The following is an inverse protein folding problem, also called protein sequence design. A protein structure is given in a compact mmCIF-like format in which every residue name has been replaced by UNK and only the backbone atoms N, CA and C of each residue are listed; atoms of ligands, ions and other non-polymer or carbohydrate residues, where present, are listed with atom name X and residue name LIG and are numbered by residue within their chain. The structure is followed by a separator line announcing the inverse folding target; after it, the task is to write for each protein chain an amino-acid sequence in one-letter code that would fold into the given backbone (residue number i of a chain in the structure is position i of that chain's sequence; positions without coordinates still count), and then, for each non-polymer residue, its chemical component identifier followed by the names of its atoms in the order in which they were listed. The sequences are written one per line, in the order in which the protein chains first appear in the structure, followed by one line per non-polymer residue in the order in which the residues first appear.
data_IF_340222390301
#
_entry.id   IF_340222390301
#
_cell.length_a   1.000
_cell.length_b   1.000
_cell.length_c   1.000
_cell.angle_alpha   90.00
_cell.angle_beta   90.00
_cell.angle_gamma   90.00
#
_symmetry.space_group_name_H-M   'P 1'
#
loop_
_entity.id
_entity.type
_entity.pdbx_description
1 polymer ?
#
# COMPACT_ATOMS: atom_id res chain seq x y z
N UNK A 1 37.29 4.76 -20.46
CA UNK A 1 36.96 3.98 -19.75
C UNK A 1 36.68 3.76 -18.65
N UNK A 2 35.72 4.15 -17.45
CA UNK A 2 36.29 3.91 -16.29
C UNK A 2 34.63 4.85 -15.82
N UNK A 3 34.44 5.64 -16.03
CA UNK A 3 33.01 6.49 -15.49
C UNK A 3 31.73 5.35 -15.67
N UNK A 4 31.52 4.49 -17.32
CA UNK A 4 30.75 3.82 -17.01
C UNK A 4 30.70 2.15 -16.56
N UNK A 5 31.72 2.06 -15.98
CA UNK A 5 31.98 0.91 -15.16
C UNK A 5 31.53 1.15 -13.30
N UNK A 6 31.76 2.41 -13.06
CA UNK A 6 31.27 3.53 -11.99
C UNK A 6 30.00 2.89 -11.56
N UNK A 7 28.85 4.06 -13.08
CA UNK A 7 28.11 4.04 -12.84
C UNK A 7 27.32 2.66 -13.24
N UNK A 8 27.74 1.27 -13.58
CA UNK A 8 27.11 0.02 -13.75
C UNK A 8 27.41 -0.17 -12.18
N UNK A 9 28.55 0.11 -11.32
CA UNK A 9 28.53 -0.39 -10.18
C UNK A 9 27.25 0.24 -9.29
N UNK A 10 27.15 0.96 -9.35
CA UNK A 10 26.13 1.90 -8.74
C UNK A 10 24.73 1.51 -8.81
N UNK A 11 24.56 1.50 -10.14
CA UNK A 11 22.94 0.89 -10.59
C UNK A 11 22.85 -0.55 -9.94
N UNK A 12 23.67 -1.75 -10.12
CA UNK A 12 23.86 -2.77 -9.31
C UNK A 12 23.71 -3.12 -8.12
N UNK A 13 24.54 -2.04 -7.32
CA UNK A 13 23.92 -1.74 -5.80
C UNK A 13 22.92 -1.39 -5.35
N UNK A 14 22.40 -0.24 -6.22
CA UNK A 14 20.85 -0.58 -5.93
C UNK A 14 19.73 -0.98 -5.78
N UNK A 15 19.88 -1.96 -7.15
CA UNK A 15 19.03 -2.73 -7.74
C UNK A 15 19.32 -4.37 -6.83
N UNK A 16 19.93 -4.38 -6.38
CA UNK A 16 20.64 -5.52 -5.57
C UNK A 16 20.48 -5.05 -3.95
N UNK A 17 20.41 -4.22 -3.43
CA UNK A 17 20.55 -4.10 -1.73
C UNK A 17 19.27 -4.00 -1.69
N UNK A 18 18.08 -3.54 -2.70
CA UNK A 18 16.83 -3.09 -2.57
C UNK A 18 16.44 -2.30 -1.61
N UNK A 19 17.47 -0.94 -2.30
CA UNK A 19 16.83 0.12 -2.27
C UNK A 19 15.25 0.52 -3.06
N UNK A 20 14.70 0.05 -2.03
CA UNK A 20 13.35 0.76 -2.04
C UNK A 20 13.68 1.99 -1.07
N UNK A 21 13.56 3.17 -2.14
CA UNK A 21 12.90 4.59 -1.68
C UNK A 21 11.76 4.26 -1.29
N UNK A 22 11.69 3.59 -0.12
CA UNK A 22 10.12 3.34 0.68
C UNK A 22 9.62 4.90 0.19
N UNK A 23 8.92 4.89 -0.90
CA UNK A 23 8.47 6.37 -1.16
C UNK A 23 8.05 7.63 0.03
N UNK A 24 8.39 8.22 -0.32
CA UNK A 24 8.41 9.29 1.03
C UNK A 24 6.81 9.57 0.57
N UNK A 25 6.23 8.42 0.12
CA UNK A 25 4.41 9.15 -0.07
C UNK A 25 3.98 9.30 1.10
N UNK A 26 3.68 10.61 1.81
CA UNK A 26 2.85 10.65 2.82
C UNK A 26 2.05 9.85 3.44
N UNK A 27 2.13 9.49 4.57
CA UNK A 27 1.64 7.94 4.59
C UNK A 27 -0.15 8.08 4.46
N UNK A 28 -0.49 7.05 3.61
CA UNK A 28 -1.33 6.91 2.60
C UNK A 28 -2.29 6.94 4.21
N UNK A 29 -3.46 7.63 3.34
CA UNK A 29 -5.33 7.69 4.39
C UNK A 29 -6.36 6.92 3.62
N UNK A 30 -6.19 6.03 4.54
CA UNK A 30 -7.69 5.54 3.99
C UNK A 30 -9.20 6.01 5.13
N UNK A 31 -10.30 5.38 4.12
CA UNK A 31 -11.64 5.80 4.63
C UNK A 31 -11.86 4.04 5.24
N UNK A 32 -11.85 3.58 6.74
CA UNK A 32 -12.85 2.59 6.90
C UNK A 32 -14.60 2.80 6.99
N UNK A 33 -14.85 1.50 6.43
CA UNK A 33 -16.39 1.52 6.09
C UNK A 33 -16.15 0.29 6.32
N UNK A 34 -17.63 -0.95 6.17
CA UNK A 34 -18.45 -1.87 6.77
C UNK A 34 -19.88 -2.14 5.84
N UNK A 35 -20.05 -3.80 6.01
CA UNK A 35 -21.62 -3.73 5.04
C UNK A 35 -22.63 -3.26 6.15
N UNK A 36 -22.59 -3.12 7.56
CA UNK A 36 -23.43 -2.91 8.17
C UNK A 36 -23.49 -0.97 9.42
N UNK A 37 -22.29 -0.59 8.30
CA UNK A 37 -22.05 0.78 8.99
C UNK A 37 -20.98 2.05 7.87
N UNK A 38 -21.72 3.00 7.96
CA UNK A 38 -21.45 4.10 7.01
C UNK A 38 -19.64 4.18 7.07
N UNK A 39 -19.19 4.97 5.97
CA UNK A 39 -18.05 5.35 5.86
C UNK A 39 -17.80 5.83 7.16
N UNK A 40 -16.74 6.38 7.77
CA UNK A 40 -16.21 7.57 8.85
C UNK A 40 -15.88 8.70 7.91
N UNK A 41 -16.05 9.53 8.39
CA UNK A 41 -15.64 10.85 7.98
C UNK A 41 -14.60 11.43 7.57
N UNK A 42 -13.97 10.76 8.69
CA UNK A 42 -12.22 11.06 8.65
C UNK A 42 -11.46 9.99 8.33
N UNK A 43 -10.52 9.73 7.12
CA UNK A 43 -9.69 9.16 6.84
C UNK A 43 -8.20 8.85 7.75
N UNK A 44 -8.17 8.00 8.26
CA UNK A 44 -7.15 7.36 9.15
C UNK A 44 -6.04 6.74 8.26
N UNK A 45 -4.81 6.83 9.11
CA UNK A 45 -3.07 6.71 8.39
C UNK A 45 -2.81 5.44 8.39
N UNK A 46 -3.10 4.91 7.15
CA UNK A 46 -2.42 3.38 7.13
C UNK A 46 -0.50 3.37 7.33
N UNK A 47 -0.41 2.21 7.67
CA UNK A 47 1.17 1.39 7.43
C UNK A 47 2.02 1.76 6.26
N UNK A 48 3.30 2.17 6.25
CA UNK A 48 3.83 2.02 4.71
C UNK A 48 4.29 0.92 4.51
N UNK A 49 3.74 0.94 3.39
CA UNK A 49 3.27 0.11 2.50
C UNK A 49 1.92 -0.89 2.61
N UNK A 50 1.00 -0.10 3.26
CA UNK A 50 -0.23 -0.57 3.06
C UNK A 50 -0.96 -0.11 1.71
N UNK A 51 -2.49 -0.82 1.12
CA UNK A 51 -2.94 0.15 0.10
C UNK A 51 -4.46 0.24 0.54
N UNK A 52 -5.33 0.96 0.43
CA UNK A 52 -6.68 1.46 0.26
C UNK A 52 -7.09 -0.08 -0.06
N UNK A 53 -8.39 -1.00 0.31
CA UNK A 53 -9.27 -1.64 -0.64
C UNK A 53 -10.85 -1.58 -0.51
N UNK A 54 -11.13 -1.67 -1.57
CA UNK A 54 -12.84 -1.48 -1.69
C UNK A 54 -13.27 -3.02 -2.02
N UNK A 55 -14.13 -3.68 -1.29
CA UNK A 55 -14.75 -4.42 -1.27
C UNK A 55 -16.24 -4.02 -1.67
N UNK A 56 -17.44 -4.45 -2.58
CA UNK A 56 -18.87 -4.02 -2.38
C UNK A 56 -19.09 -5.79 -2.48
N UNK A 57 -20.20 -6.21 -2.08
CA UNK A 57 -21.29 -7.27 -2.13
C UNK A 57 -22.69 -6.65 -1.93
N UNK A 58 -23.72 -7.62 -2.41
CA UNK A 58 -24.82 -7.63 -1.85
C UNK A 58 -25.30 -8.21 -0.27
N UNK A 59 -25.88 -7.48 0.27
CA UNK A 59 -26.60 -8.86 1.34
C UNK A 59 -27.72 -9.31 0.96
N UNK A 60 -27.24 -10.52 0.60
CA UNK A 60 -28.48 -11.91 0.30
C UNK A 60 -28.56 -11.78 1.83
N UNK A 61 -29.68 -11.62 2.47
CA UNK A 61 -29.75 -12.08 4.20
C UNK A 61 -29.40 -13.40 4.21
N UNK A 62 -28.64 -14.31 4.46
CA UNK A 62 -27.94 -15.09 4.95
C UNK A 62 -26.47 -15.05 5.66
N UNK A 63 -26.61 -14.54 7.17
CA UNK A 63 -25.29 -14.74 7.63
C UNK A 63 -24.33 -15.70 7.73
N UNK A 64 -23.10 -15.82 7.07
CA UNK A 64 -21.76 -16.49 7.34
C UNK A 64 -20.87 -15.37 6.00
N UNK A 65 -20.34 -14.48 7.33
CA UNK A 65 -18.91 -14.55 6.88
C UNK A 65 -17.79 -14.37 8.15
N UNK A 66 -17.65 -15.66 8.77
CA UNK A 66 -16.57 -16.18 9.49
C UNK A 66 -15.64 -15.43 8.91
N UNK A 67 -14.51 -14.60 8.93
CA UNK A 67 -13.24 -14.47 9.61
C UNK A 67 -12.57 -13.70 10.76
#
# INVERSE_FOLDING_TARGET
MGTSSIFLCILFLCGTLGVTMSPAQGRLRCYTCGFAKPCCPVPTACQDDEACGISIGTSDQSEIIQQ
#
